data_IF_581915687716
#
_entry.id   IF_581915687716
#
_cell.length_a   1.000
_cell.length_b   1.000
_cell.length_c   1.000
_cell.angle_alpha   90.00
_cell.angle_beta   90.00
_cell.angle_gamma   90.00
#
_symmetry.space_group_name_H-M   'P 1'
#
loop_
_entity.id
_entity.type
_entity.pdbx_description
1 polymer ?
#
# COMPACT_ATOMS: atom_id res chain seq x y z
N UNK A 1 7.04 25.66 -21.33
CA UNK A 1 5.70 25.72 -21.06
C UNK A 1 4.73 25.06 -19.63
N UNK A 2 4.11 25.51 -19.20
CA UNK A 2 3.33 24.93 -17.87
C UNK A 2 2.44 24.25 -18.59
N UNK A 3 1.99 23.08 -17.97
CA UNK A 3 0.66 22.48 -18.41
C UNK A 3 0.03 23.01 -17.39
N UNK A 4 -1.64 22.67 -18.38
CA UNK A 4 -2.83 22.92 -17.55
C UNK A 4 -3.96 22.14 -17.58
N UNK A 5 -4.22 21.89 -16.07
CA UNK A 5 -5.42 20.43 -16.12
C UNK A 5 -6.46 20.77 -15.82
N UNK A 6 -7.34 20.92 -16.83
CA UNK A 6 -8.74 21.59 -16.50
C UNK A 6 -10.20 20.11 -16.14
N UNK A 7 -10.37 19.81 -15.28
CA UNK A 7 -11.82 19.22 -15.08
C UNK A 7 -12.68 19.79 -14.46
N UNK A 8 -14.06 19.16 -14.02
CA UNK A 8 -15.33 19.85 -13.64
C UNK A 8 -15.22 19.93 -12.48
N UNK A 9 -14.35 18.81 -11.60
CA UNK A 9 -14.57 19.38 -10.31
C UNK A 9 -13.00 18.70 -9.91
N UNK A 10 -12.22 19.40 -9.03
CA UNK A 10 -10.85 18.86 -8.60
C UNK A 10 -10.93 18.97 -7.18
N UNK A 11 -10.32 18.02 -6.87
CA UNK A 11 -10.95 17.35 -5.18
C UNK A 11 -9.25 18.18 -4.61
N UNK A 12 -9.79 18.84 -3.47
CA UNK A 12 -8.65 19.47 -2.78
C UNK A 12 -7.85 18.76 -1.72
N UNK A 13 -6.73 19.31 -0.89
CA UNK A 13 -6.24 18.38 0.36
C UNK A 13 -7.24 17.93 1.25
N UNK A 14 -8.47 19.24 1.69
CA UNK A 14 -8.94 19.22 2.86
C UNK A 14 -10.54 18.12 2.26
N UNK A 15 -10.53 17.79 1.02
CA UNK A 15 -11.46 17.01 0.52
C UNK A 15 -12.53 17.63 0.36
N UNK A 16 -12.48 18.87 -0.36
CA UNK A 16 -13.30 20.16 -0.60
C UNK A 16 -13.42 19.29 -2.57
N UNK A 17 -14.11 20.20 -2.84
CA UNK A 17 -13.89 20.15 -4.00
C UNK A 17 -13.79 21.62 -4.81
N UNK A 18 -13.01 21.75 -6.08
CA UNK A 18 -12.67 23.19 -6.84
C UNK A 18 -13.71 22.65 -8.50
N UNK A 19 -14.57 23.83 -8.39
CA UNK A 19 -14.94 23.83 -9.99
C UNK A 19 -14.08 25.25 -10.93
N UNK A 20 -14.72 25.19 -12.13
CA UNK A 20 -14.29 26.35 -13.45
C UNK A 20 -12.31 26.86 -12.62
N UNK A 21 -11.15 25.60 -12.43
CA UNK A 21 -10.14 25.76 -12.24
C UNK A 21 -9.12 24.90 -12.82
N UNK A 22 -8.29 25.22 -12.57
CA UNK A 22 -6.94 24.23 -13.18
C UNK A 22 -5.97 24.07 -12.58
N UNK A 23 -5.29 22.71 -12.46
CA UNK A 23 -4.25 22.09 -11.91
C UNK A 23 -2.69 22.51 -12.73
N UNK A 24 -2.06 23.58 -11.62
CA UNK A 24 -0.47 24.26 -12.79
C UNK A 24 0.48 23.28 -12.17
N UNK A 25 1.27 22.50 -13.77
CA UNK A 25 1.94 21.80 -13.35
C UNK A 25 3.51 22.48 -14.06
N UNK A 26 4.22 22.59 -13.46
CA UNK A 26 6.25 22.86 -13.99
C UNK A 26 6.59 21.44 -14.16
N UNK A 27 7.14 20.96 -15.06
CA UNK A 27 7.34 19.86 -15.44
C UNK A 27 7.09 18.72 -14.84
N UNK A 28 7.47 18.32 -13.37
CA UNK A 28 6.61 17.17 -12.54
C UNK A 28 6.36 18.13 -11.70
N UNK A 29 6.15 19.01 -10.45
CA UNK A 29 5.92 19.66 -9.56
C UNK A 29 4.36 20.40 -10.14
N UNK A 30 3.63 20.24 -9.20
CA UNK A 30 2.21 21.05 -9.11
C UNK A 30 2.79 22.35 -8.78
N UNK A 31 2.50 23.51 -9.63
CA UNK A 31 2.91 25.10 -8.94
C UNK A 31 1.50 25.52 -8.14
N UNK A 32 0.73 24.89 -8.65
CA UNK A 32 -0.96 25.76 -7.89
C UNK A 32 -2.05 25.49 -8.64
N UNK A 33 -3.38 25.98 -8.10
CA UNK A 33 -4.78 25.39 -8.74
C UNK A 33 -5.00 26.76 -9.30
N UNK A 34 -5.58 27.62 -10.43
CA UNK A 34 -5.75 29.12 -10.41
C UNK A 34 -7.19 28.99 -11.69
N UNK A 35 -8.19 30.05 -11.22
CA UNK A 35 -9.53 30.17 -12.12
C UNK A 35 -8.95 29.62 -13.58
N UNK A 36 -10.02 29.38 -14.31
CA UNK A 36 -9.87 28.80 -15.73
C UNK A 36 -9.84 30.03 -16.66
N UNK A 37 -10.55 31.26 -16.28
CA UNK A 37 -10.69 32.98 -16.55
C UNK A 37 -8.84 33.22 -16.77
N UNK A 38 -8.16 32.83 -15.96
CA UNK A 38 -6.40 33.04 -15.81
C UNK A 38 -5.56 32.00 -16.76
N UNK A 39 -6.53 31.42 -17.89
CA UNK A 39 -5.91 30.38 -18.75
C UNK A 39 -5.19 31.60 -19.79
N UNK A 40 -4.27 31.32 -20.53
CA UNK A 40 -3.88 31.91 -21.24
C UNK A 40 -3.00 30.97 -22.33
N UNK A 41 -3.15 30.49 -23.73
CA UNK A 41 -2.74 29.84 -24.29
C UNK A 41 -0.84 30.38 -24.79
N UNK A 42 -1.04 31.44 -25.39
CA UNK A 42 0.56 31.27 -24.80
C UNK A 42 1.79 30.93 -23.46
N UNK A 43 0.58 30.84 -22.45
CA UNK A 43 1.40 30.42 -21.56
C UNK A 43 0.97 28.91 -21.02
N UNK A 44 0.00 28.21 -21.60
CA UNK A 44 -0.12 26.80 -20.65
C UNK A 44 -0.30 26.37 -21.89
N UNK A 45 -0.17 24.90 -22.07
CA UNK A 45 -0.68 24.01 -22.81
C UNK A 45 -1.97 22.83 -22.13
N UNK A 46 -3.06 23.17 -22.39
CA UNK A 46 -4.45 23.12 -21.81
C UNK A 46 -4.87 21.76 -21.91
N UNK A 47 -4.88 20.58 -20.98
CA UNK A 47 -5.52 19.49 -21.45
C UNK A 47 -6.58 19.59 -20.49
N UNK A 48 -8.15 19.71 -20.95
CA UNK A 48 -9.37 20.01 -21.10
C UNK A 48 -10.05 18.17 -20.65
N UNK A 49 -10.64 18.05 -19.60
CA UNK A 49 -10.73 16.65 -19.31
C UNK A 49 -12.19 16.86 -18.98
N UNK A 50 -12.86 17.98 -19.53
CA UNK A 50 -14.29 18.59 -19.76
C UNK A 50 -15.12 17.74 -18.55
N UNK A 51 -16.42 16.54 -18.85
CA UNK A 51 -17.05 16.26 -17.47
C UNK A 51 -16.63 15.09 -16.87
N UNK A 52 -15.19 15.69 -15.47
CA UNK A 52 -14.73 14.54 -15.10
C UNK A 52 -14.60 15.30 -13.60
N UNK A 53 -14.06 14.44 -12.55
CA UNK A 53 -13.46 14.47 -11.30
C UNK A 53 -11.50 14.33 -11.61
N UNK A 54 -11.26 15.30 -11.05
CA UNK A 54 -9.76 15.06 -10.86
C UNK A 54 -9.19 14.98 -9.33
N UNK A 55 -8.31 13.75 -9.54
CA UNK A 55 -7.94 13.78 -8.12
C UNK A 55 -6.72 13.11 -7.72
N UNK A 56 -5.93 13.92 -6.75
CA UNK A 56 -4.21 12.76 -6.73
C UNK A 56 -4.56 11.14 -6.99
N UNK A 57 -3.16 10.89 -7.72
CA UNK A 57 -3.53 9.50 -7.81
C UNK A 57 -3.89 8.29 -6.87
N UNK A 58 -4.32 7.38 -6.81
CA UNK A 58 -4.27 6.03 -5.79
C UNK A 58 -2.92 5.90 -5.51
N UNK A 59 -2.67 5.78 -4.40
CA UNK A 59 -2.05 4.34 -4.00
C UNK A 59 -2.05 3.57 -2.99
N UNK A 60 -1.58 2.09 -3.78
CA UNK A 60 -2.16 0.87 -3.29
C UNK A 60 -0.66 0.59 -2.38
N UNK A 61 -0.89 0.75 -0.93
CA UNK A 61 0.12 1.20 -0.10
C UNK A 61 0.59 -0.63 0.23
N UNK A 62 0.36 -1.70 -0.23
CA UNK A 62 0.60 -2.54 0.15
C UNK A 62 0.21 -3.67 -0.93
N UNK A 63 0.99 -4.46 -1.57
CA UNK A 63 0.87 -5.57 -2.84
C UNK A 63 2.10 -6.37 -3.26
N UNK A 64 1.77 -7.58 -3.32
CA UNK A 64 2.46 -8.29 -3.48
C UNK A 64 2.54 -8.86 -4.98
N UNK A 65 2.74 -8.20 -5.93
CA UNK A 65 3.00 -8.31 -7.54
C UNK A 65 3.31 -9.63 -8.05
N UNK A 66 4.45 -9.95 -7.30
CA UNK A 66 5.30 -11.36 -7.21
C UNK A 66 4.68 -12.71 -7.27
N UNK A 67 3.80 -12.26 -6.63
CA UNK A 67 2.59 -13.82 -5.63
C UNK A 67 1.36 -14.29 -6.94
N UNK A 68 1.10 -12.77 -8.20
CA UNK A 68 -0.08 -13.31 -9.05
C UNK A 68 -0.06 -14.60 -9.41
N UNK A 69 1.05 -15.12 -9.80
CA UNK A 69 1.19 -16.96 -10.33
C UNK A 69 0.41 -17.85 -9.25
N UNK A 70 0.46 -17.33 -8.13
CA UNK A 70 0.26 -18.90 -7.43
C UNK A 70 -1.02 -18.99 -7.10
N UNK A 71 -2.43 -17.59 -7.83
CA UNK A 71 -3.56 -17.69 -7.81
C UNK A 71 -4.17 -18.89 -7.54
N UNK A 72 -4.00 -19.23 -8.82
CA UNK A 72 -4.65 -20.46 -10.34
C UNK A 72 -3.95 -21.69 -9.69
N UNK A 73 -3.05 -21.94 -8.42
CA UNK A 73 -2.31 -22.90 -7.94
C UNK A 73 -2.98 -23.51 -6.45
N UNK A 74 -3.29 -22.28 -5.73
CA UNK A 74 -3.54 -22.70 -4.35
C UNK A 74 -5.20 -23.36 -4.19
N UNK A 75 -4.73 -24.46 -3.52
CA UNK A 75 -6.15 -25.52 -3.26
C UNK A 75 -6.76 -24.72 -2.10
N UNK A 76 -8.45 -24.71 -1.53
CA UNK A 76 -9.16 -24.69 -1.00
C UNK A 76 -8.06 -24.67 0.41
N UNK A 77 -8.57 -23.99 0.94
CA UNK A 77 -8.26 -24.05 3.01
C UNK A 77 -9.05 -23.73 3.85
N UNK A 78 -8.60 -23.98 4.86
CA UNK A 78 -9.12 -23.63 6.05
C UNK A 78 -9.32 -22.47 7.11
N UNK A 79 -8.01 -22.45 7.41
CA UNK A 79 -7.21 -21.50 7.72
C UNK A 79 -5.91 -20.55 7.51
N UNK A 80 -5.61 -19.83 8.24
CA UNK A 80 -4.20 -19.04 7.42
C UNK A 80 -2.96 -19.20 7.45
N UNK A 81 -2.55 -20.10 8.76
CA UNK A 81 -1.82 -21.42 8.29
C UNK A 81 -1.71 -22.81 7.26
N UNK A 82 -3.15 -22.77 7.06
CA UNK A 82 -2.71 -23.81 5.53
C UNK A 82 -2.46 -23.05 4.37
N UNK A 83 -3.14 -21.97 4.46
CA UNK A 83 -2.94 -21.01 3.05
C UNK A 83 -1.18 -21.00 2.82
N UNK A 84 -1.01 -20.32 4.47
CA UNK A 84 0.54 -19.86 4.05
C UNK A 84 1.61 -21.16 3.54
N UNK A 85 0.89 -22.32 3.96
CA UNK A 85 1.87 -23.51 4.17
C UNK A 85 2.09 -23.65 2.43
N UNK A 86 1.25 -23.70 1.64
CA UNK A 86 0.86 -23.52 0.61
C UNK A 86 1.80 -22.75 -0.29
N UNK A 87 1.86 -21.54 0.12
CA UNK A 87 2.58 -19.83 -0.35
C UNK A 87 4.51 -20.52 -0.02
N UNK A 88 4.35 -21.10 0.97
CA UNK A 88 5.72 -21.05 1.55
C UNK A 88 6.47 -22.61 0.58
N UNK A 89 5.58 -23.42 0.15
CA UNK A 89 5.74 -24.47 -0.59
C UNK A 89 5.77 -24.34 -1.87
N UNK A 90 5.02 -23.26 -2.56
CA UNK A 90 4.94 -22.84 -4.14
C UNK A 90 6.35 -21.91 -4.09
N UNK A 91 6.70 -21.00 -3.15
CA UNK A 91 7.88 -19.93 -3.12
C UNK A 91 8.86 -20.56 -3.55
N UNK A 92 8.85 -22.20 -2.73
CA UNK A 92 10.11 -23.17 -3.14
C UNK A 92 10.59 -23.10 -4.68
N UNK A 93 9.58 -23.65 -5.43
CA UNK A 93 9.82 -24.39 -6.73
C UNK A 93 8.95 -23.54 -7.97
N UNK A 94 9.37 -22.14 -7.54
CA UNK A 94 9.29 -21.00 -8.47
C UNK A 94 9.87 -20.89 -10.05
N UNK A 95 9.67 -20.31 -10.75
CA UNK A 95 9.57 -19.79 -12.08
C UNK A 95 10.30 -18.39 -12.38
N UNK A 96 10.94 -18.14 -12.98
CA UNK A 96 11.99 -16.73 -13.03
C UNK A 96 10.52 -15.43 -13.70
N UNK A 97 10.02 -16.85 -15.03
CA UNK A 97 9.27 -16.11 -16.02
C UNK A 97 7.56 -15.99 -15.73
N UNK A 98 7.30 -17.12 -14.54
CA UNK A 98 6.13 -16.99 -14.06
C UNK A 98 6.00 -15.34 -13.85
N UNK A 99 7.23 -15.10 -12.38
CA UNK A 99 7.05 -13.97 -11.43
C UNK A 99 7.44 -12.76 -12.23
N UNK A 100 8.28 -12.46 -13.09
CA UNK A 100 8.27 -11.85 -14.39
C UNK A 100 7.03 -11.28 -15.25
N UNK A 101 6.11 -12.15 -15.43
CA UNK A 101 4.91 -12.00 -16.26
C UNK A 101 3.62 -11.43 -15.24
N UNK A 102 3.68 -12.35 -13.91
CA UNK A 102 2.76 -11.41 -12.30
C UNK A 102 3.24 -10.59 -12.68
N UNK A 103 3.87 -9.68 -12.38
CA UNK A 103 4.61 -8.47 -12.32
C UNK A 103 4.44 -7.50 -12.86
N UNK A 104 4.34 -7.85 -14.22
CA UNK A 104 4.12 -7.06 -15.39
C UNK A 104 2.34 -6.92 -15.63
N UNK A 105 1.88 -7.90 -15.06
CA UNK A 105 0.36 -7.96 -15.36
C UNK A 105 -0.52 -7.09 -14.68
N UNK A 106 0.49 -7.24 -12.68
CA UNK A 106 -0.16 -6.78 -11.69
C UNK A 106 0.03 -5.15 -11.98
N UNK A 107 1.33 -4.63 -12.43
CA UNK A 107 1.45 -3.29 -12.52
C UNK A 107 0.46 -2.63 -14.06
N UNK A 108 -0.01 -3.34 -14.86
CA UNK A 108 -1.10 -2.78 -15.76
C UNK A 108 -2.28 -2.90 -15.28
N UNK A 109 -2.68 -3.72 -14.59
CA UNK A 109 -3.72 -3.67 -13.46
C UNK A 109 -3.91 -2.39 -12.55
N UNK A 110 -2.70 -2.49 -11.93
CA UNK A 110 -2.62 -1.32 -11.25
C UNK A 110 -2.83 0.52 -11.64
N UNK A 111 -2.15 0.17 -13.05
CA UNK A 111 -2.26 1.28 -13.53
C UNK A 111 -3.83 2.12 -14.34
N UNK A 112 -4.49 0.66 -14.59
CA UNK A 112 -5.59 0.42 -15.23
C UNK A 112 -6.48 1.00 -14.10
N UNK A 113 -6.69 0.67 -12.53
CA UNK A 113 -7.20 1.07 -11.77
C UNK A 113 -7.06 2.66 -10.86
N UNK A 114 -6.14 3.24 -11.54
CA UNK A 114 -5.72 4.21 -11.04
C UNK A 114 -4.78 4.56 -10.49
N UNK A 115 -4.03 3.62 -9.74
CA UNK A 115 -2.97 3.57 -8.99
C UNK A 115 -1.89 4.34 -9.71
N UNK A 116 -1.01 5.07 -8.69
CA UNK A 116 0.10 6.10 -9.12
C UNK A 116 0.96 5.99 -8.46
N UNK A 117 1.13 5.10 -7.21
CA UNK A 117 1.84 4.48 -6.40
C UNK A 117 1.64 3.02 -5.60
N UNK A 118 2.75 2.52 -5.70
CA UNK A 118 2.67 1.32 -4.91
C UNK A 118 3.57 1.15 -3.68
N UNK A 119 2.84 0.24 -2.54
CA UNK A 119 3.82 -0.21 -2.01
C UNK A 119 4.32 -1.93 -1.96
N UNK A 120 5.12 -1.70 -2.80
CA UNK A 120 5.69 -3.33 -3.39
C UNK A 120 5.93 -4.17 -2.74
N UNK A 121 5.79 -5.53 -1.79
CA UNK A 121 6.82 -6.31 -1.44
C UNK A 121 7.73 -7.01 -2.11
N UNK A 122 8.90 -7.14 -2.12
CA UNK A 122 9.45 -7.57 -2.75
C UNK A 122 10.13 -9.09 -1.97
N UNK A 123 9.74 -9.98 -2.60
CA UNK A 123 10.66 -11.38 -1.73
C UNK A 123 10.78 -12.18 -2.26
N UNK A 124 11.65 -12.38 -3.90
CA UNK A 124 12.09 -12.75 -4.34
C UNK A 124 13.01 -12.53 -5.09
N UNK A 125 14.15 -11.49 -3.97
CA UNK A 125 15.51 -11.05 -3.98
C UNK A 125 15.46 -10.51 -5.81
N UNK A 126 14.41 -9.32 -6.11
CA UNK A 126 14.45 -8.44 -6.29
C UNK A 126 14.50 -9.04 -8.20
N UNK A 127 13.47 -10.18 -8.26
CA UNK A 127 13.18 -10.33 -9.16
C UNK A 127 12.03 -9.22 -10.15
N UNK A 128 11.11 -8.26 -8.95
CA UNK A 128 10.22 -7.39 -9.94
C UNK A 128 11.28 -6.41 -10.29
N UNK A 129 12.55 -6.18 -9.84
CA UNK A 129 12.66 -4.46 -9.82
C UNK A 129 12.85 -4.06 -11.46
N UNK A 130 13.58 -4.98 -12.51
CA UNK A 130 13.60 -4.44 -13.51
C UNK A 130 12.31 -3.97 -14.03
N UNK A 131 11.15 -4.64 -14.11
CA UNK A 131 10.19 -4.62 -14.48
C UNK A 131 8.86 -3.27 -13.84
N UNK A 132 9.03 -2.75 -12.27
CA UNK A 132 9.15 -1.43 -11.87
C UNK A 132 9.57 -0.68 -12.36
N UNK A 133 10.70 -0.73 -11.96
CA UNK A 133 11.57 0.65 -13.09
C UNK A 133 11.33 0.78 -14.15
N UNK A 134 11.19 -0.01 -15.20
CA UNK A 134 10.58 0.08 -16.55
C UNK A 134 9.03 0.40 -16.83
N UNK A 135 8.37 0.24 -15.71
CA UNK A 135 6.96 0.40 -15.63
C UNK A 135 6.62 2.35 -15.41
N UNK A 136 7.47 2.96 -14.62
CA UNK A 136 7.60 4.24 -14.04
C UNK A 136 6.80 4.21 -13.32
N UNK A 137 6.05 3.72 -12.46
CA UNK A 137 5.00 3.80 -11.65
C UNK A 137 5.64 4.37 -10.63
N UNK A 138 5.48 5.19 -9.42
CA UNK A 138 6.44 5.50 -8.12
C UNK A 138 5.56 3.92 -7.44
N UNK A 139 7.26 4.04 -6.98
CA UNK A 139 7.43 2.93 -5.98
C UNK A 139 7.89 3.15 -4.65
N UNK A 140 7.20 2.52 -3.44
CA UNK A 140 7.85 2.29 -2.03
C UNK A 140 8.21 0.77 -2.14
N UNK A 141 10.09 0.65 -2.59
CA UNK A 141 9.90 -0.72 -2.65
C UNK A 141 10.44 -1.25 -1.48
N UNK A 142 9.65 -2.47 -0.96
CA UNK A 142 9.42 -3.23 0.47
C UNK A 142 10.66 -4.51 0.30
N UNK A 143 11.91 -4.57 0.47
CA UNK A 143 12.72 -5.58 0.50
C UNK A 143 12.71 -6.15 1.70
N UNK A 144 11.47 -7.83 1.64
CA UNK A 144 11.01 -8.46 1.93
C UNK A 144 12.75 -9.61 2.85
N UNK A 145 12.31 -9.27 4.27
CA UNK A 145 13.67 -10.31 5.28
C UNK A 145 12.60 -10.92 5.91
N UNK A 146 13.10 -12.42 5.52
CA UNK A 146 12.69 -13.39 7.19
C UNK A 146 13.82 -13.91 7.68
N UNK A 147 14.06 -14.96 8.43
CA UNK A 147 15.00 -16.26 9.38
C UNK A 147 15.93 -16.33 8.28
N UNK A 148 15.56 -17.11 6.85
CA UNK A 148 15.61 -17.78 5.56
C UNK A 148 16.63 -16.57 4.91
N UNK A 149 15.82 -15.34 4.59
CA UNK A 149 16.76 -14.71 3.98
C UNK A 149 17.56 -13.40 4.57
N UNK A 150 17.81 -13.44 5.92
CA UNK A 150 18.47 -12.48 7.12
C UNK A 150 19.89 -12.08 6.68
N UNK A 151 20.62 -13.23 5.85
CA UNK A 151 21.83 -12.56 5.21
C UNK A 151 21.68 -11.75 4.15
N UNK A 152 20.73 -11.64 3.26
CA UNK A 152 20.04 -10.28 2.43
C UNK A 152 20.66 -9.71 3.13
N UNK A 153 20.17 -9.29 3.98
CA UNK A 153 20.33 -7.83 4.08
C UNK A 153 21.64 -6.69 3.90
N UNK A 154 22.88 -7.73 4.20
CA UNK A 154 24.01 -7.10 3.83
C UNK A 154 25.01 -7.89 2.01
N UNK A 155 23.65 -7.95 1.24
CA UNK A 155 23.87 -8.28 -0.27
C UNK A 155 23.99 -7.19 -0.68
N UNK A 156 24.66 -7.20 -1.46
CA UNK A 156 25.97 -6.17 -2.40
C UNK A 156 24.61 -5.70 -3.23
N UNK A 157 23.48 -6.55 -4.05
CA UNK A 157 22.04 -5.94 -4.47
C UNK A 157 21.28 -5.43 -3.49
N UNK A 158 20.97 -5.22 -2.19
CA UNK A 158 20.55 -4.27 -1.53
C UNK A 158 21.50 -2.96 -1.36
N UNK A 159 22.19 -3.29 -1.24
CA UNK A 159 23.54 -1.86 -1.06
C UNK A 159 23.39 -0.87 -2.39
N UNK A 160 23.12 -1.69 -3.75
CA UNK A 160 23.19 -1.06 -4.57
C UNK A 160 21.77 -0.61 -5.25
N UNK A 161 20.72 -1.38 -4.47
CA UNK A 161 19.08 -0.50 -4.38
C UNK A 161 19.10 0.67 -3.72
N UNK A 162 20.04 0.83 -2.60
CA UNK A 162 20.21 2.22 -1.71
C UNK A 162 20.35 3.22 -2.33
N UNK A 163 21.46 3.05 -3.05
CA UNK A 163 21.84 4.12 -4.26
C UNK A 163 21.46 4.63 -5.32
N UNK A 164 20.36 3.90 -5.25
CA UNK A 164 19.53 3.92 -6.82
C UNK A 164 18.03 4.73 -6.15
N UNK A 165 17.72 4.95 -4.82
CA UNK A 165 16.49 5.58 -4.68
C UNK A 165 16.36 6.50 -5.26
N UNK A 166 15.77 7.23 -5.54
CA UNK A 166 14.97 8.71 -6.31
C UNK A 166 13.59 8.78 -6.03
N UNK A 167 13.28 10.00 -6.79
CA UNK A 167 11.66 9.94 -6.57
C UNK A 167 11.05 9.32 -6.94
N UNK A 168 11.10 8.62 -7.87
CA UNK A 168 10.27 7.67 -8.24
C UNK A 168 9.87 6.30 -7.90
N UNK A 169 11.40 5.62 -6.82
CA UNK A 169 11.90 4.52 -6.46
C UNK A 169 12.60 4.97 -5.18
N UNK A 170 11.89 4.40 -3.82
CA UNK A 170 12.16 4.17 -2.78
C UNK A 170 12.32 3.08 -1.92
N UNK A 171 13.57 2.67 -1.59
CA UNK A 171 13.81 1.57 -0.86
C UNK A 171 13.61 1.22 0.69
N UNK A 172 13.32 0.77 0.90
CA UNK A 172 12.30 0.21 2.51
C UNK A 172 12.52 -0.96 2.90
N UNK A 173 12.73 -1.89 3.57
CA UNK A 173 13.20 -2.70 4.30
C UNK A 173 11.68 -3.52 5.47
N UNK A 174 11.44 -4.31 4.55
CA UNK A 174 10.19 -5.17 5.46
C UNK A 174 10.19 -6.53 6.02
N UNK A 175 10.71 -6.78 7.41
CA UNK A 175 10.92 -7.90 8.30
C UNK A 175 9.06 -8.25 8.19
N UNK A 176 9.17 -9.62 7.71
CA UNK A 176 8.13 -10.07 7.19
C UNK A 176 6.61 -9.88 8.32
N UNK A 177 7.42 -10.69 8.98
CA UNK A 177 6.36 -10.56 10.15
C UNK A 177 6.81 -11.27 11.66
N UNK A 178 6.28 -11.09 12.64
CA UNK A 178 7.28 -11.67 14.20
C UNK A 178 7.20 -13.10 13.89
N UNK A 179 6.21 -13.36 13.67
CA UNK A 179 6.52 -15.30 13.55
C UNK A 179 7.48 -15.38 12.59
N UNK A 180 8.20 -14.72 11.53
CA UNK A 180 9.26 -15.40 10.75
C UNK A 180 10.28 -15.23 11.00
N UNK A 181 10.86 -14.00 11.85
CA UNK A 181 11.80 -13.53 12.27
C UNK A 181 12.17 -13.54 14.12
N UNK A 182 13.17 -14.34 14.14
CA UNK A 182 13.30 -14.15 15.78
C UNK A 182 13.71 -12.85 16.17
N UNK A 183 13.86 -12.64 17.56
CA UNK A 183 14.39 -11.51 17.84
C UNK A 183 15.80 -10.90 17.84
N UNK A 184 16.74 -11.82 17.12
CA UNK A 184 18.31 -11.30 16.94
C UNK A 184 17.79 -11.00 15.74
N UNK A 185 17.23 -11.70 14.71
CA UNK A 185 17.07 -11.33 13.24
C UNK A 185 16.47 -9.90 12.86
N UNK A 186 15.36 -10.05 13.87
CA UNK A 186 14.75 -8.18 13.85
C UNK A 186 15.72 -7.58 14.41
N UNK A 187 16.20 -7.28 15.65
CA UNK A 187 16.90 -6.21 16.12
C UNK A 187 18.30 -5.92 15.08
N UNK A 188 18.60 -7.28 13.99
CA UNK A 188 19.56 -6.61 13.17
C UNK A 188 19.04 -6.03 11.68
N UNK A 189 17.84 -6.70 11.62
CA UNK A 189 16.83 -5.65 10.32
C UNK A 189 17.12 -3.96 10.83
N UNK A 190 16.47 -4.03 12.70
CA UNK A 190 16.64 -2.63 12.93
C UNK A 190 17.66 -1.90 12.66
N UNK A 191 18.56 -2.25 12.89
CA UNK A 191 20.12 -1.77 13.40
C UNK A 191 20.19 -1.48 11.74
N UNK A 192 20.06 -2.46 10.21
CA UNK A 192 20.44 -1.69 9.51
C UNK A 192 19.20 -0.76 8.95
N UNK A 193 18.12 -0.40 8.89
CA UNK A 193 17.49 0.26 9.08
C UNK A 193 18.04 1.54 9.41
N UNK A 194 17.44 2.17 10.52
CA UNK A 194 18.58 3.06 11.51
C UNK A 194 19.79 3.31 10.63
N UNK A 195 20.86 2.78 10.44
CA UNK A 195 22.18 2.94 9.72
C UNK A 195 21.71 3.76 8.98
N UNK A 196 20.81 3.03 7.66
CA UNK A 196 20.52 4.21 6.67
C UNK A 196 20.05 4.53 6.26
N UNK A 197 18.79 5.36 7.68
CA UNK A 197 17.74 6.05 7.32
C UNK A 197 16.84 5.70 6.51
N UNK A 198 16.30 4.37 6.57
CA UNK A 198 15.17 3.69 5.64
C UNK A 198 14.42 3.12 6.70
N UNK A 199 12.64 3.30 5.88
CA UNK A 199 11.53 3.20 6.82
C UNK A 199 11.43 1.61 6.66
N UNK A 200 10.98 1.18 7.53
CA UNK A 200 9.93 -0.54 8.27
C UNK A 200 8.84 -0.37 7.60
N UNK A 201 8.85 -1.70 6.99
CA UNK A 201 7.13 -2.26 7.15
C UNK A 201 7.09 -3.59 7.58
N UNK A 202 5.50 -4.15 8.10
CA UNK A 202 5.65 -5.34 8.78
C UNK A 202 4.39 -6.15 8.51
N UNK A 203 4.32 -7.04 8.38
CA UNK A 203 2.95 -7.86 8.16
C UNK A 203 2.83 -8.35 10.04
N UNK A 204 1.09 -7.34 10.61
CA UNK A 204 1.55 -7.44 12.48
C UNK A 204 -0.04 -7.81 12.50
N UNK A 205 -0.27 -8.47 13.35
CA UNK A 205 -2.23 -9.07 13.95
C UNK A 205 -2.93 -9.21 12.59
N UNK A 206 -2.12 -9.85 11.78
CA UNK A 206 -3.04 -10.47 10.76
C UNK A 206 -4.04 -11.39 11.30
N UNK A 207 -3.85 -12.52 12.05
CA UNK A 207 -4.45 -13.63 12.13
C UNK A 207 -4.59 -13.85 13.33
N UNK A 208 -5.28 -14.66 13.94
CA UNK A 208 -5.46 -14.97 15.58
C UNK A 208 -4.64 -16.29 15.63
N UNK A 209 -3.97 -16.91 14.78
CA UNK A 209 -3.02 -17.38 15.15
C UNK A 209 -1.40 -17.07 15.39
N UNK A 210 -1.20 -15.96 15.12
CA UNK A 210 -0.44 -14.60 15.35
C UNK A 210 -0.52 -14.28 16.50
N UNK A 211 -1.50 -13.94 17.15
CA UNK A 211 -2.07 -13.56 18.42
C UNK A 211 -1.54 -14.54 19.56
N UNK A 212 -2.33 -16.00 19.32
CA UNK A 212 -1.52 -16.82 19.44
C UNK A 212 -0.54 -17.28 19.89
N UNK A 213 0.35 -17.73 19.28
CA UNK A 213 1.70 -17.33 19.06
C UNK A 213 2.48 -16.24 19.98
N UNK A 214 2.05 -14.48 19.85
CA UNK A 214 2.78 -14.04 20.83
C UNK A 214 2.14 -14.17 22.08
N UNK A 215 1.08 -14.11 22.42
CA UNK A 215 0.75 -14.78 23.95
C UNK A 215 0.97 -16.32 23.82
N UNK A 216 1.77 -16.89 23.62
CA UNK A 216 2.13 -18.15 24.08
C UNK A 216 1.44 -19.60 24.11
N UNK A 217 0.29 -19.14 23.60
CA UNK A 217 -1.30 -19.89 23.29
C UNK A 217 -0.75 -20.61 22.33
N UNK A 218 -1.82 -21.83 22.77
CA UNK A 218 -1.81 -23.09 21.14
C UNK A 218 -2.11 -22.31 20.10
N UNK A 219 -1.48 -22.63 19.06
CA UNK A 219 -1.38 -21.79 17.81
C UNK A 219 -1.26 -22.77 16.58
N UNK A 220 -1.53 -22.85 15.37
CA UNK A 220 -1.57 -23.58 14.03
C UNK A 220 -0.31 -23.34 13.37
N UNK A 221 0.38 -22.12 13.69
CA UNK A 221 1.62 -21.51 13.38
C UNK A 221 2.50 -22.91 13.92
N UNK A 222 2.88 -23.10 15.21
CA UNK A 222 3.08 -23.97 15.86
C UNK A 222 3.18 -25.11 15.11
N UNK A 223 1.71 -25.80 14.96
CA UNK A 223 1.43 -27.36 14.49
C UNK A 223 1.95 -27.76 13.34
N UNK A 224 1.68 -26.66 12.18
CA UNK A 224 0.96 -26.80 10.55
C UNK A 224 2.40 -26.03 9.84
N UNK A 225 2.82 -25.00 9.89
CA UNK A 225 4.02 -24.02 9.53
C UNK A 225 5.81 -24.89 10.34
N UNK A 226 5.68 -24.31 11.55
CA UNK A 226 7.18 -24.58 11.99
C UNK A 226 7.78 -25.73 11.84
N UNK A 227 6.70 -26.80 12.22
CA UNK A 227 6.94 -28.46 12.14
C UNK A 227 7.10 -28.93 11.03
N UNK A 228 7.36 -28.41 9.44
CA UNK A 228 7.89 -28.38 8.22
C UNK A 228 8.84 -27.67 7.95
N UNK A 229 9.11 -26.43 8.83
CA UNK A 229 10.51 -26.12 8.48
C UNK A 229 11.18 -26.27 9.74
N UNK A 230 12.58 -27.10 10.04
CA UNK A 230 13.44 -27.24 11.01
C UNK A 230 13.79 -25.55 12.14
N UNK A 231 13.26 -24.66 11.52
CA UNK A 231 13.47 -23.66 12.34
C UNK A 231 11.95 -23.00 13.05
N UNK A 232 11.70 -23.10 14.04
CA UNK A 232 11.44 -22.27 14.99
C UNK A 232 11.81 -20.63 15.65
N UNK A 233 11.13 -19.82 14.61
CA UNK A 233 11.60 -18.73 15.14
C UNK A 233 11.47 -18.26 17.14
N UNK A 234 12.50 -18.22 17.87
CA UNK A 234 12.99 -18.43 18.72
C UNK A 234 12.33 -16.95 19.51
N UNK A 235 10.95 -16.67 19.89
CA UNK A 235 10.40 -14.91 20.28
C UNK A 235 10.57 -15.27 21.92
N UNK A 236 11.87 -14.26 22.05
CA UNK A 236 12.02 -13.94 23.07
C UNK A 236 11.59 -13.09 23.95
N UNK A 237 10.65 -13.49 24.50
CA UNK A 237 9.34 -12.38 24.70
C UNK A 237 8.20 -12.89 26.19
N UNK A 238 7.96 -12.16 27.01
CA UNK A 238 6.68 -12.46 27.45
C UNK A 238 5.65 -12.67 26.89
N UNK A 239 4.68 -13.18 27.50
CA UNK A 239 2.80 -13.06 26.80
C UNK A 239 2.89 -11.78 26.33
N UNK A 240 2.70 -11.39 24.97
CA UNK A 240 2.11 -9.93 25.15
C UNK A 240 1.45 -10.13 23.35
N UNK A 241 0.30 -8.92 23.10
CA UNK A 241 -0.23 -9.20 21.39
C UNK A 241 1.39 -9.08 20.60
N UNK A 242 1.61 -8.92 19.35
CA UNK A 242 2.43 -8.27 18.51
C UNK A 242 2.82 -6.99 18.01
N UNK A 243 1.68 -5.93 18.52
CA UNK A 243 1.81 -4.49 19.14
C UNK A 243 3.04 -4.29 19.72
N UNK A 244 2.34 -4.83 21.47
CA UNK A 244 2.73 -4.63 22.35
C UNK A 244 4.44 -5.16 22.26
N UNK A 245 4.56 -6.18 21.64
CA UNK A 245 5.81 -6.57 21.65
C UNK A 245 7.05 -5.71 20.86
N UNK A 246 6.13 -5.01 19.84
CA UNK A 246 7.11 -4.13 18.54
C UNK A 246 7.35 -2.55 19.92
N UNK A 247 6.21 -2.38 20.59
CA UNK A 247 6.19 -1.40 21.11
C UNK A 247 7.81 -1.31 22.09
N UNK A 248 7.74 -2.78 22.90
CA UNK A 248 8.26 -2.89 23.98
C UNK A 248 9.90 -2.74 23.26
N UNK A 249 10.39 -3.37 22.40
CA UNK A 249 11.47 -3.67 21.76
C UNK A 249 12.09 -2.48 20.91
N UNK A 250 10.96 -0.92 21.41
CA UNK A 250 11.43 0.37 21.00
C UNK A 250 11.22 0.66 19.37
N UNK A 251 10.62 -0.37 18.53
CA UNK A 251 10.62 0.16 17.19
C UNK A 251 10.06 1.04 16.81
N UNK A 252 9.54 2.09 18.35
CA UNK A 252 9.20 3.21 17.41
C UNK A 252 9.63 4.45 17.38
N UNK A 253 11.14 4.06 17.32
CA UNK A 253 12.45 4.99 17.24
C UNK A 253 12.63 5.42 15.48
N UNK A 254 11.85 4.10 14.87
CA UNK A 254 11.47 4.24 13.89
C UNK A 254 10.42 4.60 12.92
N UNK A 255 10.45 4.98 11.77
CA UNK A 255 9.04 5.23 11.13
C UNK A 255 8.95 3.46 10.58
N UNK A 256 7.59 3.11 11.39
CA UNK A 256 7.15 1.86 10.48
C UNK A 256 5.71 1.33 10.15
N UNK A 257 5.62 1.08 9.36
CA UNK A 257 4.16 0.59 8.37
C UNK A 257 3.79 -1.02 8.62
N UNK A 258 2.70 -0.48 9.79
CA UNK A 258 2.01 -1.79 10.01
C UNK A 258 1.03 -2.32 9.50
N UNK A 259 1.04 -3.66 8.97
CA UNK A 259 0.12 -3.81 7.92
C UNK A 259 -0.76 -5.11 8.21
N UNK A 260 -2.66 -4.60 8.14
CA UNK A 260 -3.50 -5.67 8.12
C UNK A 260 -4.20 -5.27 9.50
N UNK A 261 -3.62 -5.62 10.48
CA UNK A 261 -4.00 -4.83 12.25
C UNK A 261 -5.63 -5.21 11.79
N UNK A 262 -6.00 -6.67 11.72
CA UNK A 262 -7.09 -7.24 12.29
C UNK A 262 -7.43 -7.46 13.35
N UNK A 263 -6.54 -7.71 14.43
CA UNK A 263 -6.45 -8.65 15.62
C UNK A 263 -6.56 -7.29 16.64
N UNK A 264 -6.75 -6.77 16.99
CA UNK A 264 -6.34 -5.49 17.86
C UNK A 264 -7.12 -5.33 19.24
N UNK A 265 -6.44 -5.73 20.22
CA UNK A 265 -6.62 -5.45 21.42
C UNK A 265 -6.71 -4.22 21.98
N UNK A 266 -8.18 -3.09 23.27
CA UNK A 266 -7.66 -2.39 23.69
C UNK A 266 -6.76 -1.46 23.97
N UNK A 267 -5.56 -2.22 24.49
CA UNK A 267 -4.28 -1.62 24.77
C UNK A 267 -3.64 -1.29 23.54
N UNK A 268 -3.60 -1.79 22.43
CA UNK A 268 -3.12 -1.92 21.21
C UNK A 268 -3.63 -0.82 20.82
N UNK A 269 -4.82 -0.10 20.57
CA UNK A 269 -5.54 0.78 20.19
C UNK A 269 -5.00 1.97 20.75
N UNK A 270 -4.27 2.15 22.08
CA UNK A 270 -3.73 3.16 23.08
C UNK A 270 -2.65 3.09 22.68
N UNK A 271 -2.13 2.47 22.05
CA UNK A 271 -0.56 2.29 21.51
C UNK A 271 -0.75 2.85 20.02
N UNK A 272 -1.30 2.43 19.04
CA UNK A 272 -1.68 3.24 17.89
C UNK A 272 -1.72 4.68 18.08
N UNK A 273 -2.71 5.53 19.17
CA UNK A 273 -3.32 6.57 19.42
C UNK A 273 -1.89 7.08 20.04
N UNK A 274 -1.03 6.76 20.86
CA UNK A 274 -0.26 7.17 21.19
C UNK A 274 1.18 7.71 20.61
N UNK A 275 1.50 6.33 19.49
CA UNK A 275 2.78 6.47 18.87
C UNK A 275 2.33 6.46 17.60
N UNK A 276 1.27 6.86 16.80
CA UNK A 276 1.00 7.25 15.73
C UNK A 276 1.66 6.52 14.56
N UNK A 277 1.58 5.46 14.77
CA UNK A 277 2.02 4.15 13.70
C UNK A 277 1.33 4.48 12.40
N UNK A 278 1.93 4.55 11.62
CA UNK A 278 1.23 4.46 10.04
C UNK A 278 0.73 2.78 9.70
N UNK A 279 -0.75 2.88 9.17
CA UNK A 279 -1.47 1.57 8.97
C UNK A 279 -1.59 1.28 8.14
N UNK A 280 -1.52 0.41 7.54
CA UNK A 280 -2.04 -0.29 5.67
C UNK A 280 -3.24 -1.07 6.28
N UNK A 281 -4.22 -1.08 5.81
CA UNK A 281 -5.69 -1.96 5.94
C UNK A 281 -5.67 -3.03 4.51
N UNK A 282 -6.11 -3.86 5.05
CA UNK A 282 -6.04 -4.87 3.04
C UNK A 282 -7.95 -5.35 3.21
N UNK A 283 -8.54 -4.71 3.25
CA UNK A 283 -10.02 -5.95 3.69
C UNK A 283 -10.49 -7.02 3.30
N UNK A 284 -10.30 -6.87 1.48
CA UNK A 284 -10.63 -7.72 0.89
C UNK A 284 -9.79 -9.06 1.24
N UNK A 285 -8.32 -8.51 1.39
CA UNK A 285 -7.59 -9.88 1.55
C UNK A 285 -7.79 -10.87 3.54
N UNK A 286 -7.99 -9.45 3.78
CA UNK A 286 -8.16 -10.24 5.35
C UNK A 286 -9.45 -10.94 5.22
N UNK A 287 -10.87 -10.96 4.40
CA UNK A 287 -11.70 -11.84 3.97
C UNK A 287 -11.69 -12.70 3.23
N UNK A 288 -11.28 -13.10 2.41
CA UNK A 288 -10.55 -14.18 1.10
C UNK A 288 -9.71 -14.97 2.59
N UNK A 289 -8.66 -14.59 3.10
CA UNK A 289 -7.85 -15.23 3.99
C UNK A 289 -8.48 -15.77 5.58
N UNK A 290 -10.36 -15.63 5.07
CA UNK A 290 -11.05 -16.24 6.57
C UNK A 290 -10.67 -15.43 7.93
N UNK A 291 -9.97 -14.01 7.85
CA UNK A 291 -9.83 -13.48 8.91
C UNK A 291 -10.37 -12.56 9.24
N UNK A 292 -10.94 -11.61 10.33
CA UNK A 292 -11.55 -10.58 10.41
C UNK A 292 -11.83 -9.49 10.10
N UNK A 293 -13.22 -8.45 9.11
CA UNK A 293 -12.29 -7.16 8.87
C UNK A 293 -11.78 -6.46 9.91
N UNK A 294 -10.30 -5.42 10.01
CA UNK A 294 -9.93 -4.03 10.66
C UNK A 294 -11.38 -3.61 11.47
N UNK A 295 -10.48 -3.26 12.59
CA UNK A 295 -11.88 -2.17 13.02
C UNK A 295 -12.26 -0.72 12.12
N UNK A 296 -12.90 -1.16 11.32
CA UNK A 296 -12.98 -0.05 10.33
C UNK A 296 -13.65 1.21 11.01
N UNK A 297 -14.23 1.58 12.22
CA UNK A 297 -14.82 2.63 13.01
C UNK A 297 -13.47 3.44 13.53
N UNK A 298 -12.27 2.62 14.21
CA UNK A 298 -11.54 2.82 14.42
C UNK A 298 -10.25 3.56 13.16
N UNK A 299 -10.16 3.05 11.83
CA UNK A 299 -9.27 3.19 10.96
C UNK A 299 -9.76 4.02 9.85
N UNK A 300 -11.49 4.45 9.85
CA UNK A 300 -11.68 5.49 9.16
C UNK A 300 -11.56 6.96 9.68
N UNK A 301 -11.14 6.87 11.40
CA UNK A 301 -11.15 7.91 12.12
C UNK A 301 -9.49 8.25 12.19
N UNK A 302 -8.55 7.22 11.97
CA UNK A 302 -7.18 6.99 12.26
C UNK A 302 -6.06 7.76 11.26
N UNK A 303 -5.87 9.05 11.42
CA UNK A 303 -5.41 10.12 10.50
C UNK A 303 -3.99 9.52 9.41
N UNK A 304 -3.64 8.10 9.72
CA UNK A 304 -2.20 7.69 9.13
C UNK A 304 -2.95 6.45 8.79
N UNK A 305 -3.87 5.97 8.27
CA UNK A 305 -4.43 5.03 7.63
C UNK A 305 -4.20 5.03 6.26
N UNK A 306 -3.67 3.88 5.35
CA UNK A 306 -3.66 3.97 4.18
C UNK A 306 -4.33 2.47 3.55
N UNK A 307 -4.64 1.98 2.34
CA UNK A 307 -5.39 1.05 1.83
C UNK A 307 -4.33 0.40 0.95
N UNK A 308 -4.22 -1.30 1.24
CA UNK A 308 -3.99 -2.08 0.13
C UNK A 308 -4.37 -3.07 -0.14
N UNK A 309 -4.36 -3.59 -1.47
CA UNK A 309 -5.05 -4.78 -1.84
C UNK A 309 -4.28 -5.88 -0.95
N UNK A 310 -3.13 -6.53 -1.45
CA UNK A 310 -2.37 -7.35 -1.32
C UNK A 310 -1.98 -8.27 -1.99
N UNK A 311 -1.40 -8.83 -2.93
CA UNK A 311 -1.67 -9.99 -3.66
C UNK A 311 -2.29 -10.57 -4.03
N UNK A 312 -2.63 -11.69 -5.17
CA UNK A 312 -3.37 -12.44 -5.97
C UNK A 312 -3.24 -13.14 -5.08
N UNK A 313 -2.39 -14.04 -3.85
CA UNK A 313 -2.39 -15.26 -3.86
C UNK A 313 -3.43 -15.19 -2.08
N UNK A 314 -3.67 -13.47 -2.20
CA UNK A 314 -4.63 -13.65 -0.95
C UNK A 314 -5.88 -12.65 -0.92
N UNK A 315 -5.85 -12.44 -2.67
CA UNK A 315 -7.20 -11.67 -2.97
C UNK A 315 -7.45 -12.36 -4.01
N UNK A 316 -9.01 -11.92 -4.87
CA UNK A 316 -9.36 -12.69 -6.24
C UNK A 316 -9.26 -11.59 -7.42
N UNK A 317 -8.58 -9.91 -6.78
CA UNK A 317 -8.80 -9.01 -7.57
C UNK A 317 -7.75 -7.97 -7.01
N UNK A 318 -6.53 -7.36 -7.49
CA UNK A 318 -5.82 -6.38 -7.38
C UNK A 318 -5.83 -4.81 -7.95
N UNK A 319 -7.63 -4.58 -8.78
CA UNK A 319 -7.95 -3.53 -9.23
C UNK A 319 -8.39 -2.92 -7.55
N UNK A 320 -7.61 -1.53 -7.34
CA UNK A 320 -8.07 -0.90 -6.50
C UNK A 320 -9.06 -0.17 -6.29
N UNK A 321 -9.87 0.28 -7.01
CA UNK A 321 -11.36 0.39 -6.99
C UNK A 321 -12.34 -0.44 -6.71
N UNK A 322 -11.79 -1.89 -6.59
CA UNK A 322 -12.60 -2.67 -6.35
C UNK A 322 -12.78 -2.33 -4.65
N UNK A 323 -11.21 -2.36 -3.97
CA UNK A 323 -10.81 -2.07 -2.34
C UNK A 323 -11.76 -1.23 -2.13
N UNK A 324 -12.01 0.21 -3.16
CA UNK A 324 -12.23 1.60 -2.66
C UNK A 324 -13.91 1.55 -2.38
N UNK A 325 -14.51 0.55 -3.49
CA UNK A 325 -15.75 0.62 -3.26
C UNK A 325 -15.70 -0.82 -2.11
N UNK A 326 -15.47 -1.55 -1.80
CA UNK A 326 -15.64 -2.75 -1.12
C UNK A 326 -15.85 -1.58 0.63
N UNK A 327 -14.65 -1.10 0.86
CA UNK A 327 -14.55 0.04 2.04
C UNK A 327 -15.75 0.96 2.07
N UNK A 328 -16.12 1.26 0.95
CA UNK A 328 -17.56 2.29 0.52
C UNK A 328 -18.04 1.56 1.20
N UNK A 329 -19.00 0.57 1.00
CA UNK A 329 -20.22 -0.35 1.13
C UNK A 329 -19.98 -1.14 2.97
N UNK A 330 -18.96 -1.44 2.83
CA UNK A 330 -19.15 -1.74 4.62
C UNK A 330 -18.89 -0.42 5.62
N UNK A 331 -18.77 0.68 5.00
CA UNK A 331 -18.27 1.93 5.71
C UNK A 331 -19.82 2.15 6.08
N UNK A 332 -20.74 2.51 5.01
CA UNK A 332 -21.63 2.48 4.62
C UNK A 332 -23.04 1.44 6.23
N UNK A 333 -22.54 0.38 5.98
CA UNK A 333 -23.10 -0.76 6.25
C UNK A 333 -23.25 -0.46 8.20
N UNK A 334 -21.92 0.24 8.63
CA UNK A 334 -21.93 0.78 10.00
C UNK A 334 -22.37 1.28 10.33
N UNK A 335 -22.75 2.58 9.64
CA UNK A 335 -23.37 4.36 9.78
C UNK A 335 -22.47 5.28 9.86
N UNK A 336 -20.85 4.84 8.93
CA UNK A 336 -20.39 6.29 8.75
C UNK A 336 -20.94 7.13 7.87
N UNK A 337 -21.05 8.61 8.76
CA UNK A 337 -20.91 9.73 7.78
C UNK A 337 -20.27 9.99 6.80
N UNK A 338 -20.80 10.43 5.52
CA UNK A 338 -19.84 10.47 4.29
C UNK A 338 -18.73 9.77 4.46
N UNK A 339 -18.87 8.66 4.25
CA UNK A 339 -17.59 7.67 4.41
C UNK A 339 -16.70 7.84 2.81
N UNK A 340 -16.76 8.24 2.15
CA UNK A 340 -16.63 8.80 0.56
C UNK A 340 -15.71 9.58 0.65
N UNK A 341 -15.52 10.87 1.54
CA UNK A 341 -14.32 11.92 1.48
C UNK A 341 -13.50 11.11 2.15
N UNK A 342 -13.42 10.04 3.15
CA UNK A 342 -12.81 9.46 4.43
C UNK A 342 -12.41 8.35 3.41
N UNK A 343 -12.55 7.89 2.47
CA UNK A 343 -12.12 6.60 1.75
C UNK A 343 -11.43 7.25 0.68
N UNK A 344 -11.66 8.75 0.03
CA UNK A 344 -10.67 9.28 -0.98
C UNK A 344 -9.40 9.51 -0.31
N UNK A 345 -9.18 10.42 0.86
CA UNK A 345 -8.07 10.53 1.77
C UNK A 345 -7.40 9.33 1.94
N UNK A 346 -8.14 8.36 2.36
CA UNK A 346 -7.26 6.94 2.59
C UNK A 346 -6.54 6.26 1.49
N UNK A 347 -7.18 6.50 0.30
CA UNK A 347 -6.15 5.79 -0.82
C UNK A 347 -5.78 7.03 -1.50
N UNK A 348 -5.30 7.87 -1.59
CA UNK A 348 -4.42 8.88 -1.82
C UNK A 348 -3.17 9.30 -0.30
N UNK A 349 -3.59 10.56 0.15
CA UNK A 349 -3.19 10.98 1.17
C UNK A 349 -3.02 10.44 2.56
N UNK A 350 -3.39 9.26 3.01
CA UNK A 350 -3.49 8.39 3.96
C UNK A 350 -2.32 7.10 3.38
N UNK A 351 -2.55 6.90 2.09
CA UNK A 351 -1.63 5.78 1.75
C UNK A 351 0.13 6.38 1.51
N UNK A 352 -0.04 7.64 1.02
CA UNK A 352 1.27 8.28 1.08
C UNK A 352 2.04 8.48 2.77
N UNK A 353 1.30 9.07 3.69
CA UNK A 353 1.57 8.77 4.94
C UNK A 353 1.56 7.22 5.26
N UNK A 354 1.11 6.66 4.58
CA UNK A 354 1.42 5.03 5.54
C UNK A 354 2.80 5.04 4.47
N UNK A 355 3.38 5.64 3.51
CA UNK A 355 4.24 4.93 2.43
C UNK A 355 5.55 6.19 3.14
N UNK A 356 5.24 7.15 3.92
CA UNK A 356 5.85 8.45 4.24
C UNK A 356 6.73 9.35 2.77
N UNK A 357 5.67 9.42 2.05
CA UNK A 357 5.72 10.38 1.05
C UNK A 357 4.74 11.32 1.08
N UNK A 358 4.13 11.54 1.97
CA UNK A 358 3.09 12.43 1.88
C UNK A 358 3.46 14.34 1.54
N UNK A 359 5.02 14.39 2.54
CA UNK A 359 5.54 15.86 1.72
C UNK A 359 5.59 15.97 0.06
N UNK A 360 5.67 14.47 -0.84
CA UNK A 360 6.16 14.75 -2.06
C UNK A 360 4.46 14.63 -2.74
N UNK A 361 3.51 13.89 -2.26
CA UNK A 361 2.71 13.27 -3.16
C UNK A 361 1.20 12.93 -2.17
N UNK A 362 -0.07 12.76 -3.09
CA UNK A 362 -0.59 12.36 -2.17
C UNK A 362 -2.26 13.45 -2.14
N UNK A 363 -1.82 14.73 -2.36
CA UNK A 363 -2.60 15.89 -2.69
C UNK A 363 -2.41 16.76 -3.50
N UNK A 364 -3.70 17.22 -4.24
CA UNK A 364 -2.86 18.43 -5.19
C UNK A 364 -2.53 19.85 -4.34
N UNK A 365 -1.66 20.11 -3.91
CA UNK A 365 -0.70 21.12 -3.47
C UNK A 365 0.51 21.44 -3.73
N UNK A 366 0.65 22.75 -4.31
CA UNK A 366 1.72 23.58 -4.38
C UNK A 366 2.98 22.67 -4.21
N UNK A 367 4.01 22.65 -4.69
CA UNK A 367 5.29 21.62 -4.50
C UNK A 367 5.27 20.36 -4.49
N UNK A 368 4.23 19.74 -4.56
CA UNK A 368 3.75 18.39 -4.55
C UNK A 368 4.09 17.45 -5.92
N UNK A 369 4.30 16.26 -6.16
CA UNK A 369 4.87 15.80 -7.28
C UNK A 369 3.27 15.93 -8.21
N UNK A 370 3.66 16.17 -9.50
CA UNK A 370 2.26 15.65 -10.36
C UNK A 370 1.80 14.27 -10.47
N UNK A 371 1.08 13.96 -9.70
CA UNK A 371 0.64 12.07 -9.39
C UNK A 371 -0.99 12.43 -10.01
N UNK A 372 -1.37 12.43 -10.72
CA UNK A 372 -2.71 12.76 -10.62
C UNK A 372 -3.44 11.92 -11.83
N UNK A 373 -4.82 11.72 -11.23
CA UNK A 373 -5.63 10.72 -11.84
C UNK A 373 -7.12 11.40 -12.21
N UNK A 374 -7.50 11.08 -13.38
CA UNK A 374 -8.95 11.87 -13.79
C UNK A 374 -10.47 10.67 -14.05
N UNK A 375 -11.09 10.56 -13.38
CA UNK A 375 -12.59 10.08 -13.71
C UNK A 375 -13.77 10.27 -14.14
N UNK A 376 -14.23 9.48 -15.04
CA UNK A 376 -15.65 10.04 -15.73
C UNK A 376 -16.72 10.32 -14.76
N UNK A 377 -17.11 11.86 -14.92
CA UNK A 377 -18.50 12.07 -14.06
C UNK A 377 -19.55 11.28 -14.02
N UNK A 378 -19.98 9.82 -13.77
CA UNK A 378 -20.95 9.52 -13.73
C UNK A 378 -22.18 10.41 -12.97
N UNK A 379 -21.91 10.90 -11.81
CA UNK A 379 -23.18 11.23 -10.60
C UNK A 379 -23.20 12.85 -10.37
N UNK A 380 -23.49 13.69 -10.01
CA UNK A 380 -23.66 14.97 -9.51
C UNK A 380 -22.98 15.17 -8.58
N UNK A 381 -22.65 14.21 -7.97
CA UNK A 381 -21.37 14.03 -6.89
C UNK A 381 -20.48 13.13 -7.33
N UNK A 382 -19.26 14.50 -6.97
CA UNK A 382 -18.05 13.58 -7.04
C UNK A 382 -17.11 12.88 -6.30
N UNK A 383 -17.76 12.48 -5.52
CA UNK A 383 -17.38 11.87 -4.63
C UNK A 383 -17.96 10.14 -4.83
N UNK A 384 -18.99 10.99 -4.49
CA UNK A 384 -20.19 9.19 -5.37
C UNK A 384 -19.51 8.59 -6.92
N UNK A 385 -19.18 9.50 -7.91
CA UNK A 385 -18.55 9.31 -8.97
C UNK A 385 -17.46 8.31 -9.12
N UNK A 386 -16.60 8.86 -8.34
CA UNK A 386 -15.46 7.42 -7.84
C UNK A 386 -15.59 6.70 -6.51
N UNK A 387 -16.50 6.84 -6.21
CA UNK A 387 -16.65 5.60 -5.64
C UNK A 387 -17.49 4.21 -6.42
N UNK A 388 -18.10 4.78 -7.54
CA UNK A 388 -18.78 3.90 -8.74
C UNK A 388 -18.42 3.64 -9.66
N UNK A 389 -17.23 4.16 -9.77
CA UNK A 389 -15.95 3.59 -11.16
C UNK A 389 -15.21 2.60 -10.95
N UNK A 390 -15.16 2.00 -12.67
CA UNK A 390 -14.16 1.07 -12.63
C UNK A 390 -13.00 1.33 -13.49
N UNK A 391 -12.45 0.75 -13.99
CA UNK A 391 -11.22 0.31 -14.86
C UNK A 391 -11.64 1.30 -16.04
N UNK A 392 -12.60 1.35 -16.79
CA UNK A 392 -12.68 1.73 -18.06
C UNK A 392 -13.62 3.17 -17.70
N UNK A 393 -13.35 3.81 -16.85
CA UNK A 393 -14.02 5.03 -16.52
C UNK A 393 -12.62 6.11 -16.30
N UNK A 394 -11.23 5.44 -16.15
CA UNK A 394 -10.43 5.93 -15.69
C UNK A 394 -10.16 7.01 -17.04
N UNK A 395 -10.18 8.29 -17.10
CA UNK A 395 -10.06 9.71 -18.21
C UNK A 395 -8.26 9.53 -18.74
N UNK A 396 -7.87 9.97 -17.56
CA UNK A 396 -6.32 10.23 -17.05
C UNK A 396 -5.56 9.73 -16.23
N UNK A 397 -4.30 9.23 -16.38
CA UNK A 397 -3.49 8.95 -15.36
C UNK A 397 -2.02 9.94 -15.64
N UNK A 398 -1.30 10.61 -14.59
CA UNK A 398 -0.41 11.29 -14.54
C UNK A 398 0.96 10.99 -13.85
N UNK A 399 1.91 10.41 -14.08
CA UNK A 399 2.89 9.65 -12.68
C UNK A 399 3.70 10.79 -13.13
N UNK A 400 4.65 11.56 -12.07
CA UNK A 400 5.96 12.57 -12.16
C UNK A 400 5.62 13.79 -13.02
N UNK A 401 4.60 13.82 -13.56
CA UNK A 401 4.35 15.14 -14.67
C UNK A 401 3.87 14.47 -16.16
N UNK A 402 4.19 13.42 -15.88
CA UNK A 402 3.97 12.72 -17.70
C UNK A 402 2.73 11.64 -17.84
N UNK A 403 2.20 12.13 -18.60
CA UNK A 403 0.64 11.60 -18.89
C UNK A 403 1.57 9.92 -19.37
N UNK A 404 0.47 8.85 -18.52
CA UNK A 404 0.38 7.32 -18.95
C UNK A 404 -0.49 6.94 -19.51
N UNK A 405 -1.87 7.48 -19.12
CA UNK A 405 -2.79 7.36 -20.28
C UNK A 405 -3.66 8.74 -20.47
N UNK A 406 -4.68 8.75 -21.20
CA UNK A 406 -5.23 10.34 -22.16
C UNK A 406 -6.39 9.62 -22.70
N UNK A 407 -7.41 9.39 -22.48
CA UNK A 407 -8.47 9.24 -23.47
C UNK A 407 -9.35 10.47 -24.44
#
# INVERSE_FOLDING_TARGET
>A
MFQAIKAKYIITPDQSFLTNSAVIINNNIISGIIPNYQLTRKKYKVIDLKNSVLLPGFINSHVHLELHWTQKLLNPFNSFPDWLNQIISLKKNFDNSKISNSVKKGLDESLNSGVTTIGEISSYDGLDYKAIIKSGIRTAYFYEIANSTILNIESKFLKGLLQNTNSLFNLKIFPHSIYSLDTKSLKKVLAFAKKHNTQLGIHLSESVDEINYAMKKKNNLEDKVFSKFNSKPKFDSRPSTPLEYLDRINLFRQIITLVHMNNLSSEDLKILKKRQYPVVICPRSNLYLNQKLPNLRFFMNYKKTGLGTDGLSSNISINFLDEINFLYLNAKKILINNPERRILEIATLGGAKALGLDNSIGSIEKNKKADLIAFDLKNKDPYLSVMHSNSGDLKMSMIDGKIIKLK
#
